data_IF_307672574822
#
_entry.id   IF_307672574822
#
_cell.length_a   1.000
_cell.length_b   1.000
_cell.length_c   1.000
_cell.angle_alpha   90.00
_cell.angle_beta   90.00
_cell.angle_gamma   90.00
#
_symmetry.space_group_name_H-M   'P 1'
#
loop_
_entity.id
_entity.type
_entity.pdbx_description
1 polymer ?
#
# COMPACT_ATOMS: atom_id res chain seq x y z
N UNK A 1 -6.51 -14.70 -10.34
CA UNK A 1 -8.28 -14.96 -9.89
C UNK A 1 -8.74 -14.27 -10.06
N UNK A 2 -10.04 -14.85 -10.63
CA UNK A 2 -10.86 -13.77 -10.67
C UNK A 2 -11.55 -13.04 -9.84
N UNK A 3 -11.48 -11.24 -10.51
CA UNK A 3 -11.89 -10.53 -9.06
C UNK A 3 -11.02 -10.55 -8.39
N UNK A 4 -9.77 -10.14 -8.66
CA UNK A 4 -8.48 -9.37 -8.54
C UNK A 4 -8.30 -8.11 -9.48
N UNK A 5 -7.90 -6.81 -8.64
CA UNK A 5 -8.25 -5.65 -8.69
C UNK A 5 -6.85 -4.64 -7.88
N UNK A 6 -6.39 -4.41 -8.85
CA UNK A 6 -5.16 -3.75 -8.71
C UNK A 6 -5.80 -2.02 -9.18
N UNK A 7 -5.37 -1.45 -8.09
CA UNK A 7 -5.45 -0.01 -7.43
C UNK A 7 -4.43 0.63 -7.28
N UNK A 8 -4.07 1.51 -7.97
CA UNK A 8 -2.97 2.52 -7.55
C UNK A 8 -3.18 3.89 -6.61
N UNK A 9 -2.96 3.77 -5.55
CA UNK A 9 -3.56 5.20 -4.52
C UNK A 9 -2.35 6.71 -5.27
N UNK A 10 -1.79 6.64 -6.08
CA UNK A 10 -1.26 7.55 -6.86
C UNK A 10 -2.22 8.44 -7.46
N UNK A 11 -1.60 9.67 -8.09
CA UNK A 11 -2.88 10.14 -8.62
C UNK A 11 -1.89 10.03 -10.12
N UNK A 12 -3.33 10.17 -11.23
CA UNK A 12 -3.09 9.69 -12.30
C UNK A 12 -2.17 10.58 -13.48
N UNK A 13 -1.29 11.74 -12.98
CA UNK A 13 -0.82 12.57 -13.49
C UNK A 13 0.39 12.65 -13.02
N UNK A 14 1.94 12.70 -13.72
CA UNK A 14 2.96 12.58 -12.93
C UNK A 14 3.95 14.05 -12.42
N UNK A 15 2.88 14.76 -11.05
CA UNK A 15 3.38 15.34 -10.49
C UNK A 15 4.28 15.41 -9.34
N UNK A 16 5.48 15.19 -9.67
CA UNK A 16 6.90 15.42 -8.75
C UNK A 16 6.32 16.57 -7.17
N UNK A 17 5.76 17.20 -7.44
CA UNK A 17 5.45 18.57 -6.39
C UNK A 17 4.65 17.85 -5.34
N UNK A 18 3.92 17.43 -6.04
CA UNK A 18 2.46 16.53 -5.14
C UNK A 18 2.61 14.31 -4.71
N UNK A 19 3.72 14.30 -5.62
CA UNK A 19 3.84 12.80 -5.50
C UNK A 19 5.59 12.38 -5.71
N UNK A 20 6.27 11.59 -4.47
CA UNK A 20 7.34 11.24 -4.54
C UNK A 20 7.46 10.16 -5.90
N UNK A 21 8.80 10.66 -7.04
CA UNK A 21 8.81 8.89 -7.72
C UNK A 21 9.18 7.87 -7.31
N UNK A 22 9.85 8.00 -5.71
CA UNK A 22 10.27 7.01 -5.48
C UNK A 22 9.46 5.95 -4.73
N UNK A 23 7.84 6.68 -4.62
CA UNK A 23 7.09 5.78 -3.18
C UNK A 23 5.75 5.42 -4.46
N UNK A 24 5.52 3.78 -4.76
CA UNK A 24 4.19 3.32 -5.12
C UNK A 24 3.71 2.88 -3.85
N UNK A 25 2.17 3.61 -3.55
CA UNK A 25 1.23 2.71 -3.40
C UNK A 25 0.10 2.45 -3.52
N UNK A 26 -0.31 1.07 -3.29
CA UNK A 26 -1.31 0.33 -4.24
C UNK A 26 -2.53 -0.32 -3.47
N UNK A 27 -3.23 -0.85 -3.48
CA UNK A 27 -3.99 -1.71 -3.20
C UNK A 27 -4.44 -3.03 -4.15
N UNK A 28 -4.52 -4.48 -3.84
CA UNK A 28 -4.97 -5.52 -4.44
C UNK A 28 -5.93 -6.10 -3.56
N UNK A 29 -7.09 -5.62 -3.57
CA UNK A 29 -8.51 -6.55 -3.41
C UNK A 29 -8.49 -7.87 -4.11
N UNK A 30 -9.01 -8.82 -3.41
CA UNK A 30 -9.52 -9.00 -1.76
C UNK A 30 -8.21 -9.79 -0.98
N UNK A 31 -7.11 -9.39 -1.46
CA UNK A 31 -5.60 -9.57 -0.65
C UNK A 31 -5.19 -9.18 0.53
N UNK A 32 -5.70 -9.45 1.47
CA UNK A 32 -5.47 -8.94 3.25
C UNK A 32 -3.94 -8.61 2.85
N UNK A 33 -3.31 -7.26 3.05
CA UNK A 33 -1.76 -6.67 2.92
C UNK A 33 -0.78 -7.33 3.76
N UNK A 34 -1.30 -7.70 4.82
CA UNK A 34 -0.50 -9.04 5.66
C UNK A 34 -0.23 -10.18 4.85
N UNK A 35 -1.09 -10.55 4.33
CA UNK A 35 -0.79 -11.97 3.48
C UNK A 35 0.21 -11.83 2.92
N UNK A 36 0.16 -10.42 1.74
CA UNK A 36 1.25 -10.24 0.96
C UNK A 36 2.53 -9.88 1.49
N UNK A 37 2.41 -8.98 2.44
CA UNK A 37 3.80 -8.44 2.89
C UNK A 37 4.31 -10.11 3.98
N UNK A 38 3.62 -10.60 4.02
CA UNK A 38 4.60 -11.27 5.07
C UNK A 38 5.15 -12.59 4.03
N UNK A 39 4.15 -12.54 2.50
CA UNK A 39 4.73 -13.40 1.35
C UNK A 39 5.75 -12.99 0.61
N UNK A 40 5.77 -11.67 0.47
CA UNK A 40 7.01 -10.88 0.47
C UNK A 40 8.67 -11.30 1.01
N UNK A 41 7.74 -10.73 2.21
CA UNK A 41 9.04 -11.19 3.59
C UNK A 41 9.61 -12.29 3.22
N UNK A 42 9.00 -14.02 2.81
CA UNK A 42 9.40 -14.85 2.90
C UNK A 42 10.13 -14.69 1.70
N UNK A 43 10.13 -13.87 0.70
CA UNK A 43 11.38 -14.32 -0.63
C UNK A 43 12.16 -12.64 -0.34
N UNK A 44 12.45 -12.27 0.90
CA UNK A 44 13.41 -10.77 0.85
C UNK A 44 12.68 -10.14 0.36
N UNK A 45 11.59 -9.75 0.23
CA UNK A 45 11.26 -8.41 -0.21
C UNK A 45 10.59 -7.29 1.08
N UNK A 46 11.05 -6.46 1.47
CA UNK A 46 10.43 -5.87 2.48
C UNK A 46 9.14 -4.49 2.40
N UNK A 47 7.87 -4.51 2.47
CA UNK A 47 7.24 -3.23 2.06
C UNK A 47 6.41 -2.51 3.07
N UNK A 48 5.65 -1.44 3.41
CA UNK A 48 5.28 -1.18 4.17
C UNK A 48 3.62 -1.14 3.98
N UNK A 49 2.77 -1.28 4.87
CA UNK A 49 1.39 -1.13 4.70
C UNK A 49 0.39 0.03 5.55
N UNK A 50 1.75 0.63 5.85
CA UNK A 50 0.99 2.04 6.91
C UNK A 50 1.73 2.69 8.04
N UNK A 51 1.44 3.31 8.47
CA UNK A 51 2.72 4.35 9.70
C UNK A 51 2.45 3.54 10.48
N UNK A 52 4.41 3.69 10.93
CA UNK A 52 4.72 2.76 12.15
C UNK A 52 3.47 3.08 13.53
N UNK A 53 3.09 4.27 13.66
CA UNK A 53 2.74 4.15 14.49
C UNK A 53 1.39 3.54 14.70
N UNK A 54 0.82 3.31 13.55
CA UNK A 54 -0.47 2.12 13.21
C UNK A 54 -0.28 0.82 13.12
N UNK A 55 0.89 0.48 13.95
CA UNK A 55 1.80 -1.15 13.08
C UNK A 55 0.94 -1.94 14.32
N UNK A 56 0.02 -1.60 14.83
CA UNK A 56 -0.44 -2.64 16.37
C UNK A 56 -1.96 -2.44 16.11
N UNK A 57 -2.49 -1.67 15.40
CA UNK A 57 -4.04 -0.88 15.13
C UNK A 57 -4.80 -1.93 13.99
N UNK A 58 -5.91 -2.15 14.35
CA UNK A 58 -7.01 -3.64 13.64
C UNK A 58 -7.76 -2.51 12.68
N UNK A 59 -7.54 -1.20 12.88
CA UNK A 59 -8.47 -0.41 12.29
C UNK A 59 -7.30 0.22 11.05
N UNK A 60 -8.32 0.73 9.97
CA UNK A 60 -7.84 0.51 8.37
C UNK A 60 -7.15 2.15 8.85
N UNK A 61 -5.71 2.21 7.81
CA UNK A 61 -4.91 3.98 7.34
C UNK A 61 -6.23 4.68 7.75
N UNK A 62 -6.13 5.67 8.58
CA UNK A 62 -6.79 7.06 8.31
C UNK A 62 -7.08 7.89 7.04
N UNK A 63 -5.39 8.11 6.93
CA UNK A 63 -4.96 8.32 5.49
C UNK A 63 -5.76 7.54 4.16
N UNK A 64 -5.88 6.66 3.98
CA UNK A 64 -6.52 5.69 3.01
C UNK A 64 -7.87 5.95 3.37
N UNK A 65 -7.95 5.90 4.35
CA UNK A 65 -9.57 6.44 4.65
C UNK A 65 -9.96 7.86 4.14
N UNK A 66 -9.15 9.25 4.44
CA UNK A 66 -9.23 9.95 3.77
C UNK A 66 -8.98 10.86 2.94
N UNK A 67 -8.24 9.72 1.32
CA UNK A 67 -8.03 9.68 0.39
C UNK A 67 -9.38 9.00 -0.70
N UNK A 68 -10.27 8.51 0.20
CA UNK A 68 -11.46 8.29 -0.44
C UNK A 68 -11.50 6.26 -0.72
N UNK A 69 -10.45 5.49 -0.33
CA UNK A 69 -10.73 4.05 0.51
C UNK A 69 -11.34 3.74 0.64
N UNK A 70 -12.25 2.53 0.49
CA UNK A 70 -12.70 1.68 1.28
C UNK A 70 -12.01 1.37 2.05
N UNK A 71 -12.85 0.46 3.81
CA UNK A 71 -12.11 0.10 4.42
C UNK A 71 -11.49 -1.35 4.06
N UNK A 72 -12.19 -2.33 3.17
CA UNK A 72 -11.82 -3.48 2.08
C UNK A 72 -10.32 -3.25 1.28
N UNK A 73 -9.88 -1.56 0.75
CA UNK A 73 -9.25 -1.17 0.07
C UNK A 73 -8.10 -0.92 0.78
N UNK A 74 -8.38 -0.49 1.85
CA UNK A 74 -7.74 0.28 3.05
C UNK A 74 -6.68 -0.90 3.53
N UNK A 75 -7.54 -1.69 3.75
CA UNK A 75 -6.95 -3.28 4.53
C UNK A 75 -5.79 -3.97 3.49
N UNK A 76 -6.75 -3.91 1.94
CA UNK A 76 -5.41 -4.55 0.71
C UNK A 76 -4.12 -3.69 0.75
N UNK A 77 -3.66 -2.22 1.33
CA UNK A 77 -3.05 -2.01 0.17
C UNK A 77 -1.70 -1.94 1.14
N UNK A 78 -0.61 -1.48 0.15
CA UNK A 78 0.69 -1.84 0.43
C UNK A 78 1.57 -0.53 -0.23
N UNK A 79 2.97 -0.30 0.20
CA UNK A 79 3.62 0.70 -0.01
C UNK A 79 4.62 0.11 -0.06
N UNK A 80 5.49 0.68 -1.76
CA UNK A 80 6.87 0.59 -1.63
C UNK A 80 7.71 1.20 -1.61
N UNK A 81 9.04 1.15 -1.22
CA UNK A 81 9.78 2.71 -1.16
C UNK A 81 10.99 2.33 -1.73
N UNK A 82 11.44 2.95 -2.75
CA UNK A 82 12.94 2.70 -3.25
C UNK A 82 13.44 3.92 -2.81
N UNK A 83 14.81 3.66 -3.36
CA UNK A 83 15.97 4.10 -3.08
C UNK A 83 17.59 3.72 -3.66
N UNK A 84 18.62 4.43 -3.41
CA UNK A 84 19.43 3.84 -3.82
C UNK A 84 20.41 2.39 -3.75
N UNK A 85 20.25 1.99 -2.15
CA UNK A 85 20.41 1.26 -1.81
C UNK A 85 19.41 -0.17 -1.53
N UNK A 86 18.50 -0.16 -2.15
CA UNK A 86 17.38 -1.55 -1.88
C UNK A 86 17.08 -1.68 -3.57
#
# INVERSE_FOLDING_TARGET
>A
IPHLDLRFNSLPVDDVSRQSPAIVAFCFPPVEGEVLLHHLEARNIYVGMGSACSAHSKEPSRILRGIGLSVAEARCSLRVSFGPQN
#
